data_IF_130113884597
#
_entry.id   IF_130113884597
#
_cell.length_a   1.000
_cell.length_b   1.000
_cell.length_c   1.000
_cell.angle_alpha   90.00
_cell.angle_beta   90.00
_cell.angle_gamma   90.00
#
_symmetry.space_group_name_H-M   'P 1'
#
loop_
_entity.id
_entity.type
_entity.pdbx_description
1 polymer ?
#
# COMPACT_ATOMS: atom_id res chain seq x y z
N UNK A 1 26.94 -20.81 9.56
CA UNK A 1 25.90 -19.56 9.91
C UNK A 1 26.03 -18.85 11.15
N UNK A 2 25.76 -17.79 11.05
CA UNK A 2 26.06 -17.14 12.46
C UNK A 2 24.49 -17.33 13.11
N UNK A 3 24.38 -16.99 14.31
CA UNK A 3 23.31 -17.38 15.41
C UNK A 3 22.41 -16.58 14.85
N UNK A 4 22.55 -15.37 14.43
CA UNK A 4 21.83 -13.84 14.05
C UNK A 4 21.59 -14.21 12.83
N UNK A 5 22.00 -14.97 11.90
CA UNK A 5 21.26 -14.96 10.26
C UNK A 5 20.39 -16.50 10.53
N UNK A 6 20.71 -17.24 11.77
CA UNK A 6 19.49 -18.43 11.89
C UNK A 6 17.96 -17.89 11.94
N UNK A 7 17.98 -17.29 13.28
CA UNK A 7 16.89 -16.19 13.58
C UNK A 7 16.37 -15.10 13.13
N UNK A 8 16.93 -14.47 12.36
CA UNK A 8 16.45 -14.27 10.62
C UNK A 8 15.59 -14.64 10.29
N UNK A 9 16.23 -15.61 9.72
CA UNK A 9 15.21 -16.94 8.91
C UNK A 9 14.01 -17.25 9.32
N UNK A 10 14.05 -17.62 10.55
CA UNK A 10 13.01 -18.60 11.52
C UNK A 10 11.67 -17.27 11.67
N UNK A 11 12.48 -15.56 11.91
CA UNK A 11 11.76 -15.00 11.85
C UNK A 11 10.46 -14.47 10.66
N UNK A 12 10.96 -14.65 9.53
CA UNK A 12 10.91 -14.65 7.93
C UNK A 12 9.88 -15.35 7.44
N UNK A 13 10.43 -16.78 8.34
CA UNK A 13 9.63 -17.76 8.32
C UNK A 13 8.12 -17.90 8.65
N UNK A 14 8.52 -17.69 9.72
CA UNK A 14 7.40 -17.07 10.89
C UNK A 14 6.29 -16.23 10.29
N UNK A 15 6.65 -14.87 9.96
CA UNK A 15 5.87 -13.97 9.52
C UNK A 15 5.09 -14.77 8.30
N UNK A 16 5.83 -15.05 7.28
CA UNK A 16 4.91 -15.26 5.96
C UNK A 16 4.41 -16.49 5.93
N UNK A 17 4.50 -17.32 7.04
CA UNK A 17 3.33 -18.50 7.30
C UNK A 17 2.31 -17.68 7.65
N UNK A 18 1.94 -16.47 8.28
CA UNK A 18 0.35 -16.22 8.68
C UNK A 18 -0.12 -15.59 6.74
N UNK A 19 -1.09 -15.95 7.14
CA UNK A 19 -2.25 -15.13 5.91
C UNK A 19 -1.98 -13.82 5.53
N UNK A 20 -2.69 -13.07 6.24
CA UNK A 20 -2.29 -11.47 6.90
C UNK A 20 -0.78 -11.13 5.99
N UNK A 21 0.30 -11.65 6.08
CA UNK A 21 1.57 -11.18 5.76
C UNK A 21 2.50 -12.27 5.06
N UNK A 22 1.79 -13.07 3.62
CA UNK A 22 2.18 -14.20 3.55
C UNK A 22 2.61 -13.18 1.56
N UNK A 23 1.99 -12.04 1.05
CA UNK A 23 1.90 -11.17 -0.04
C UNK A 23 3.25 -10.25 0.51
N UNK A 24 3.46 -9.66 1.78
CA UNK A 24 4.81 -8.88 2.26
C UNK A 24 5.62 -9.15 1.15
N UNK A 25 6.63 -8.49 0.69
CA UNK A 25 8.13 -8.54 0.17
C UNK A 25 8.82 -8.81 1.33
N UNK A 26 9.66 -10.78 1.21
CA UNK A 26 10.19 -10.95 2.28
C UNK A 26 11.79 -9.54 2.67
N UNK A 27 12.43 -8.90 1.73
CA UNK A 27 13.52 -7.71 2.13
C UNK A 27 13.09 -7.12 2.65
N UNK A 28 11.51 -6.37 2.75
CA UNK A 28 10.98 -5.53 3.95
C UNK A 28 10.95 -6.55 5.30
N UNK A 29 10.29 -7.51 5.32
CA UNK A 29 10.53 -8.20 6.40
C UNK A 29 11.84 -8.48 7.02
N UNK A 30 12.64 -8.91 6.66
CA UNK A 30 14.25 -9.09 7.13
C UNK A 30 14.86 -7.53 7.41
N UNK A 31 14.53 -6.64 6.80
CA UNK A 31 15.03 -5.39 7.20
C UNK A 31 14.43 -4.60 8.30
N UNK A 32 13.07 -5.31 8.79
CA UNK A 32 12.12 -4.62 9.95
C UNK A 32 12.77 -5.77 10.94
N UNK A 33 12.65 -7.19 11.18
CA UNK A 33 12.87 -7.90 11.72
C UNK A 33 14.96 -7.71 11.78
N UNK A 34 15.68 -7.84 11.12
CA UNK A 34 17.39 -7.39 11.62
C UNK A 34 17.41 -6.34 12.99
N UNK A 35 16.46 -5.22 12.35
CA UNK A 35 16.17 -4.28 13.44
C UNK A 35 15.43 -4.48 14.87
N UNK A 36 14.92 -5.37 14.61
CA UNK A 36 13.94 -5.93 15.65
C UNK A 36 14.61 -7.17 16.69
N UNK A 37 15.46 -7.89 16.30
CA UNK A 37 15.98 -9.07 17.01
C UNK A 37 17.45 -7.93 17.63
N UNK A 38 18.10 -7.02 16.92
CA UNK A 38 18.80 -6.30 17.85
C UNK A 38 18.20 -5.35 18.91
N UNK A 39 16.75 -5.17 19.14
CA UNK A 39 17.01 -4.74 20.19
C UNK A 39 16.48 -5.54 21.25
N UNK A 40 15.78 -7.03 20.46
CA UNK A 40 14.86 -7.91 21.49
C UNK A 40 15.95 -9.23 21.50
N UNK A 41 16.16 -9.73 22.43
CA UNK A 41 16.48 -10.99 22.82
C UNK A 41 15.95 -12.21 22.37
N UNK A 42 14.64 -12.27 22.76
CA UNK A 42 13.97 -13.32 22.49
C UNK A 42 13.04 -13.35 20.61
N UNK A 43 13.48 -14.13 20.45
CA UNK A 43 12.78 -13.96 19.08
C UNK A 43 11.43 -14.20 19.01
N UNK A 44 10.64 -15.01 19.52
CA UNK A 44 8.94 -14.68 19.99
C UNK A 44 8.84 -12.78 20.02
N UNK A 45 9.54 -12.15 20.56
CA UNK A 45 9.32 -11.07 20.66
C UNK A 45 9.87 -9.90 19.62
N UNK A 46 10.77 -10.34 19.30
CA UNK A 46 11.09 -9.85 17.45
C UNK A 46 10.19 -9.80 16.90
N UNK A 47 9.65 -10.89 16.55
CA UNK A 47 8.55 -11.93 15.76
C UNK A 47 7.38 -10.74 15.92
N UNK A 48 6.89 -10.71 17.23
CA UNK A 48 6.05 -9.63 18.02
C UNK A 48 5.82 -8.24 17.21
N UNK A 49 7.03 -7.81 17.63
CA UNK A 49 7.23 -6.45 17.20
C UNK A 49 7.33 -5.91 15.41
N UNK A 50 8.42 -6.84 14.66
CA UNK A 50 8.09 -6.97 13.47
C UNK A 50 6.65 -6.99 13.08
N UNK A 51 5.86 -7.54 13.15
CA UNK A 51 4.88 -7.64 12.91
C UNK A 51 3.99 -6.47 13.09
N UNK A 52 3.89 -6.14 14.29
CA UNK A 52 3.47 -4.33 14.89
C UNK A 52 4.01 -3.61 13.66
N UNK A 53 5.07 -3.28 13.55
CA UNK A 53 5.48 -2.34 12.22
C UNK A 53 4.88 -2.94 11.34
N UNK A 54 4.91 -3.65 10.21
CA UNK A 54 4.48 -4.08 9.50
C UNK A 54 2.94 -4.24 9.23
N UNK A 55 2.09 -4.01 10.24
CA UNK A 55 0.78 -3.51 10.33
C UNK A 55 1.16 -2.21 10.36
N UNK A 56 1.80 -1.34 11.06
CA UNK A 56 1.89 -0.13 11.12
C UNK A 56 1.67 0.88 9.95
N UNK A 57 2.85 0.13 9.00
CA UNK A 57 2.90 0.21 7.65
C UNK A 57 2.16 0.51 6.59
N UNK A 58 1.87 -1.33 6.44
CA UNK A 58 0.59 -1.91 5.68
C UNK A 58 -0.69 -1.72 6.15
N UNK A 59 -1.31 -1.19 7.03
CA UNK A 59 -2.71 -1.51 7.67
C UNK A 59 -3.21 -0.72 6.60
N UNK A 60 -2.71 0.84 6.44
CA UNK A 60 -3.58 1.49 6.02
C UNK A 60 -3.92 1.61 4.28
N UNK A 61 -3.07 0.41 3.57
CA UNK A 61 -3.09 0.05 2.53
C UNK A 61 -3.84 -1.24 2.69
N UNK A 62 -4.50 -2.00 3.68
CA UNK A 62 -5.19 -3.25 3.58
C UNK A 62 -6.72 -2.76 3.02
N UNK A 63 -7.52 -2.72 2.13
CA UNK A 63 -8.58 -3.05 1.50
C UNK A 63 -9.38 -4.23 1.65
N UNK A 64 -10.55 -4.75 1.70
CA UNK A 64 -11.70 -5.53 1.68
C UNK A 64 -11.06 -6.21 0.15
N UNK A 65 -10.76 -7.11 -0.16
CA UNK A 65 -10.27 -7.52 -1.29
C UNK A 65 -11.70 -7.48 -2.20
N UNK A 66 -13.02 -7.94 -1.58
CA UNK A 66 -14.05 -7.49 -2.79
C UNK A 66 -14.63 -6.21 -3.31
N UNK A 67 -14.30 -5.32 -2.78
CA UNK A 67 -15.19 -3.94 -2.99
C UNK A 67 -14.08 -3.27 -4.35
N UNK A 68 -12.25 -4.04 -4.49
CA UNK A 68 -11.66 -3.58 -5.27
C UNK A 68 -11.81 -4.16 -6.49
N UNK A 69 -11.88 -5.37 -6.69
CA UNK A 69 -11.76 -6.05 -7.96
C UNK A 69 -13.53 -5.37 -8.78
N UNK A 70 -14.32 -5.24 -8.26
CA UNK A 70 -15.87 -4.45 -8.49
C UNK A 70 -15.67 -3.37 -8.78
N UNK A 71 -14.56 -2.22 -8.17
CA UNK A 71 -14.64 -1.36 -8.53
C UNK A 71 -13.32 -1.08 -9.83
N UNK A 72 -12.59 -1.94 -10.17
CA UNK A 72 -12.19 -1.97 -11.08
C UNK A 72 -12.39 -2.83 -12.46
N UNK A 73 -13.77 -3.33 -11.96
CA UNK A 73 -14.18 -3.87 -13.45
C UNK A 73 -15.22 -2.98 -13.45
N UNK A 74 -15.72 -1.67 -13.16
CA UNK A 74 -16.61 -0.89 -13.17
C UNK A 74 -15.29 0.61 -14.21
N UNK A 75 -14.34 0.64 -13.57
CA UNK A 75 -13.09 1.29 -14.47
C UNK A 75 -12.99 0.94 -16.03
N UNK A 76 -12.78 -0.22 -15.66
CA UNK A 76 -12.52 -1.18 -17.39
C UNK A 76 -13.07 -0.50 -18.25
N UNK A 77 -14.63 -1.01 -17.70
CA UNK A 77 -16.16 -0.65 -18.49
C UNK A 77 -16.09 0.47 -18.86
N UNK A 78 -16.20 1.78 -18.29
CA UNK A 78 -15.83 3.00 -18.64
C UNK A 78 -15.19 3.44 -19.17
N UNK A 79 -13.59 3.12 -18.91
CA UNK A 79 -12.86 3.43 -19.65
C UNK A 79 -13.04 2.72 -21.77
N UNK A 80 -13.43 1.42 -21.97
CA UNK A 80 -13.76 0.82 -22.93
C UNK A 80 -15.18 1.53 -24.08
N UNK A 81 -16.05 2.32 -22.60
CA UNK A 81 -17.13 3.33 -23.52
C UNK A 81 -16.65 4.44 -23.70
N UNK A 82 -15.14 5.13 -22.96
CA UNK A 82 -15.18 6.34 -23.49
C UNK A 82 -16.03 7.60 -22.38
N UNK A 83 -16.74 6.88 -21.37
CA UNK A 83 -17.18 7.31 -20.61
C UNK A 83 -16.68 8.27 -19.41
N UNK A 84 -16.06 9.28 -19.52
CA UNK A 84 -14.87 9.94 -18.43
C UNK A 84 -15.84 10.08 -16.92
N UNK A 85 -17.08 10.67 -17.16
CA UNK A 85 -17.78 10.84 -16.38
C UNK A 85 -18.33 9.74 -15.21
N UNK A 86 -18.63 8.49 -15.91
CA UNK A 86 -18.23 6.83 -15.19
C UNK A 86 -17.20 6.44 -14.54
N UNK A 87 -16.29 7.04 -15.22
CA UNK A 87 -14.75 6.56 -14.81
C UNK A 87 -14.56 7.19 -13.42
N UNK A 88 -14.88 8.57 -13.58
CA UNK A 88 -14.71 9.23 -11.97
C UNK A 88 -15.09 8.81 -10.64
N UNK A 89 -16.45 8.13 -10.83
CA UNK A 89 -17.08 7.48 -9.51
C UNK A 89 -16.25 6.28 -9.38
N UNK A 90 -15.93 5.09 -9.83
CA UNK A 90 -15.22 4.34 -9.14
C UNK A 90 -13.79 4.72 -8.71
N UNK A 91 -12.96 5.21 -9.74
CA UNK A 91 -11.88 5.94 -9.16
C UNK A 91 -12.13 6.71 -7.80
N UNK A 92 -12.86 7.73 -7.29
CA UNK A 92 -13.20 8.21 -6.42
C UNK A 92 -13.47 7.25 -5.02
N UNK A 93 -14.11 6.50 -5.41
CA UNK A 93 -14.58 5.14 -4.41
C UNK A 93 -13.38 4.23 -3.82
N UNK A 94 -12.58 4.45 -4.99
CA UNK A 94 -10.96 3.83 -4.42
C UNK A 94 -10.52 4.54 -3.78
N UNK A 95 -10.21 5.78 -3.96
CA UNK A 95 -9.33 6.89 -3.34
C UNK A 95 -10.26 7.13 -1.73
N UNK A 96 -11.13 6.54 -1.81
CA UNK A 96 -12.02 6.83 -0.35
C UNK A 96 -11.48 5.87 0.75
N UNK A 97 -11.02 4.66 -0.14
CA UNK A 97 -10.44 3.69 0.84
C UNK A 97 -9.55 3.62 1.65
N UNK A 98 -8.42 4.46 1.68
CA UNK A 98 -7.35 5.53 1.85
C UNK A 98 -7.36 6.91 2.61
N UNK A 99 -7.19 6.20 4.04
CA UNK A 99 -7.44 7.68 4.94
C UNK A 99 -7.01 9.16 4.35
N UNK A 100 -5.48 8.93 3.83
CA UNK A 100 -4.89 9.88 3.31
C UNK A 100 -5.85 10.69 2.15
N UNK A 101 -5.82 9.52 1.25
CA UNK A 101 -6.33 10.04 -0.39
C UNK A 101 -7.89 10.63 0.00
N UNK A 102 -8.92 10.08 0.74
CA UNK A 102 -9.98 10.60 1.25
C UNK A 102 -10.18 11.48 1.86
N UNK A 103 -9.18 12.21 2.64
CA UNK A 103 -8.99 13.70 3.01
C UNK A 103 -8.53 14.84 2.01
N UNK A 104 -7.72 14.19 0.80
CA UNK A 104 -7.53 14.94 -0.46
C UNK A 104 -8.91 15.49 -1.41
N UNK A 105 -9.79 14.29 -1.77
CA UNK A 105 -10.76 14.26 -2.29
C UNK A 105 -11.50 15.84 -2.75
N UNK A 106 -11.93 16.44 -1.73
CA UNK A 106 -12.42 17.46 -2.09
C UNK A 106 -11.75 18.74 -1.88
N UNK A 107 -10.26 18.81 -2.60
CA UNK A 107 -9.46 19.51 -2.66
C UNK A 107 -8.81 19.22 -4.27
N UNK A 108 -8.77 18.41 -4.52
CA UNK A 108 -8.34 17.80 -5.52
C UNK A 108 -8.44 18.16 -7.19
N UNK A 109 -10.02 18.73 -7.27
CA UNK A 109 -9.71 19.73 -8.43
C UNK A 109 -9.12 20.78 -8.39
N UNK A 110 -9.24 21.41 -7.27
CA UNK A 110 -8.69 22.92 -7.08
C UNK A 110 -7.00 22.87 -7.20
N UNK A 111 -6.44 21.58 -6.68
CA UNK A 111 -5.12 21.21 -6.43
C UNK A 111 -4.59 21.00 -7.84
N UNK A 112 -5.02 20.03 -8.54
CA UNK A 112 -4.75 20.10 -9.95
C UNK A 112 -4.95 21.27 -10.89
N UNK A 113 -5.81 21.74 -10.91
CA UNK A 113 -6.15 23.33 -11.37
C UNK A 113 -5.19 24.73 -10.86
N UNK A 114 -4.58 24.72 -10.05
CA UNK A 114 -3.70 25.63 -9.37
C UNK A 114 -2.37 24.73 -9.96
N UNK A 115 -2.13 24.05 -10.11
CA UNK A 115 -0.74 23.40 -10.08
C UNK A 115 -0.37 23.13 -11.85
N UNK A 116 -1.67 22.50 -12.50
CA UNK A 116 -1.21 22.40 -13.74
C UNK A 116 -1.43 23.60 -14.64
N UNK A 117 -1.87 25.35 -13.76
CA UNK A 117 -2.39 26.09 -14.65
C UNK A 117 -0.79 26.98 -15.39
N UNK A 118 0.23 26.72 -14.61
CA UNK A 118 1.42 27.40 -15.04
C UNK A 118 2.15 26.82 -15.89
N UNK A 119 1.81 25.44 -15.92
CA UNK A 119 2.27 24.39 -17.09
C UNK A 119 2.01 24.41 -18.61
N UNK A 120 0.50 25.49 -18.78
CA UNK A 120 -0.19 25.18 -19.76
C UNK A 120 -1.23 23.75 -20.39
N UNK A 121 -1.09 23.45 -21.53
CA UNK A 121 -1.87 22.39 -21.82
C UNK A 121 -1.52 21.21 -21.86
N UNK A 122 -1.47 19.94 -20.90
CA UNK A 122 -0.96 19.02 -20.79
C UNK A 122 -1.70 17.90 -21.14
N UNK A 123 -0.77 16.81 -22.67
CA UNK A 123 -1.51 16.25 -23.46
C UNK A 123 -1.11 14.92 -22.19
N UNK A 124 0.57 14.22 -21.76
CA UNK A 124 0.46 12.97 -20.92
C UNK A 124 1.03 13.39 -19.46
N UNK A 125 0.63 12.62 -18.81
CA UNK A 125 1.16 12.25 -17.52
C UNK A 125 1.45 11.31 -17.10
N UNK A 126 3.29 11.39 -16.45
CA UNK A 126 3.96 10.13 -16.01
C UNK A 126 3.90 10.36 -14.21
N UNK A 127 2.81 9.37 -13.76
CA UNK A 127 2.78 9.57 -12.06
C UNK A 127 4.25 8.44 -11.54
N UNK A 128 4.93 9.05 -10.97
CA UNK A 128 6.24 7.98 -10.23
C UNK A 128 6.02 7.89 -8.86
N UNK A 129 5.01 6.80 -8.41
CA UNK A 129 5.29 6.82 -6.83
C UNK A 129 6.23 6.01 -6.28
N UNK A 130 6.68 6.35 -5.15
CA UNK A 130 7.98 6.03 -4.72
C UNK A 130 7.45 5.52 -3.45
#
# INVERSE_FOLDING_TARGET
VTPGAEQLEQLVASIRGSAKYRAVDPQLIRNIGTRELAKRRPLKEAIKATKNKLHQVGAAYQTAEGSVGELFAQMRAAVAAGDQAALRRPCAALMEQHASTRERLPILAEFYAATLAEIGPVRSVVDIAC
#
